data_IF_129925112611
#
_entry.id   IF_129925112611
#
_cell.length_a   1.000
_cell.length_b   1.000
_cell.length_c   1.000
_cell.angle_alpha   90.00
_cell.angle_beta   90.00
_cell.angle_gamma   90.00
#
_symmetry.space_group_name_H-M   'P 1'
#
loop_
_entity.id
_entity.type
_entity.pdbx_description
1 polymer ?
#
# COMPACT_ATOMS: atom_id res chain seq x y z
N UNK A 1 -60.91 27.11 -8.67
CA UNK A 1 -61.83 27.90 -9.49
C UNK A 1 -61.47 29.15 -9.93
N UNK A 2 -60.24 29.49 -10.83
CA UNK A 2 -60.18 30.24 -12.00
C UNK A 2 -60.41 31.68 -11.42
N UNK A 3 -59.75 32.42 -11.65
CA UNK A 3 -59.76 33.79 -13.22
C UNK A 3 -58.56 34.18 -13.43
N UNK A 4 -58.18 33.01 -14.66
CA UNK A 4 -57.48 33.65 -15.52
C UNK A 4 -57.98 34.88 -16.41
N UNK A 5 -57.54 36.01 -15.90
CA UNK A 5 -58.82 37.72 -16.85
C UNK A 5 -58.18 38.75 -16.43
N UNK A 6 -56.90 38.70 -16.12
CA UNK A 6 -56.16 40.28 -16.08
C UNK A 6 -55.08 40.93 -16.99
N UNK A 7 -55.64 42.21 -17.68
CA UNK A 7 -54.51 42.25 -18.76
C UNK A 7 -53.08 42.69 -18.83
N UNK A 8 -52.14 42.21 -19.71
CA UNK A 8 -50.81 42.72 -19.50
C UNK A 8 -50.60 44.32 -19.95
N UNK A 9 -49.73 44.67 -18.92
CA UNK A 9 -49.31 45.69 -19.64
C UNK A 9 -49.21 47.16 -18.65
N UNK A 10 -48.39 47.61 -17.82
CA UNK A 10 -47.78 48.56 -17.36
C UNK A 10 -46.80 48.78 -16.08
N UNK A 11 -45.57 48.21 -16.64
CA UNK A 11 -44.72 48.94 -15.33
C UNK A 11 -43.11 48.67 -16.02
N UNK A 12 -42.56 49.66 -17.16
CA UNK A 12 -41.59 50.04 -17.38
C UNK A 12 -40.94 50.94 -16.74
N UNK A 13 -39.80 51.14 -15.54
CA UNK A 13 -39.15 52.26 -15.61
C UNK A 13 -38.64 53.02 -16.74
N UNK A 14 -38.34 54.28 -16.62
CA UNK A 14 -37.96 55.29 -17.83
C UNK A 14 -36.42 55.27 -18.37
N UNK A 15 -35.55 55.33 -19.47
CA UNK A 15 -34.11 55.76 -19.66
C UNK A 15 -33.55 56.92 -18.98
N UNK A 16 -32.43 56.27 -18.76
CA UNK A 16 -31.34 57.44 -18.28
C UNK A 16 -31.19 58.31 -19.46
N UNK A 17 -30.71 59.87 -19.94
CA UNK A 17 -29.94 60.09 -20.85
C UNK A 17 -28.80 59.87 -20.96
N UNK A 18 -28.05 60.03 -22.02
CA UNK A 18 -26.96 59.74 -22.49
C UNK A 18 -26.13 61.02 -21.93
N UNK A 19 -24.68 61.18 -22.19
CA UNK A 19 -23.64 62.50 -21.13
C UNK A 19 -22.77 62.30 -22.58
N UNK A 20 -22.96 63.27 -23.10
CA UNK A 20 -21.48 63.86 -24.01
C UNK A 20 -20.57 63.63 -23.55
N UNK A 21 -19.46 62.63 -24.79
CA UNK A 21 -18.21 62.62 -25.01
C UNK A 21 -17.04 63.76 -25.35
N UNK A 22 -16.41 64.37 -24.60
CA UNK A 22 -15.48 65.28 -25.23
C UNK A 22 -14.09 64.51 -25.74
N UNK A 23 -13.39 65.24 -26.37
CA UNK A 23 -12.25 64.57 -27.67
C UNK A 23 -10.83 64.27 -26.50
N UNK A 24 -10.29 63.31 -27.58
CA UNK A 24 -8.62 62.78 -27.58
C UNK A 24 -7.15 63.55 -27.17
N UNK A 25 -6.84 62.99 -26.36
CA UNK A 25 -5.80 63.47 -26.01
C UNK A 25 -4.85 62.43 -25.18
N UNK A 26 -4.14 61.28 -25.56
CA UNK A 26 -3.04 61.94 -26.79
C UNK A 26 -1.92 60.19 -26.73
N UNK A 27 -1.50 59.67 -27.15
CA UNK A 27 -0.85 58.59 -27.61
C UNK A 27 0.71 58.77 -26.47
N UNK A 28 0.90 58.13 -25.58
CA UNK A 28 2.82 58.04 -25.31
C UNK A 28 3.15 57.15 -24.46
N UNK A 29 3.18 55.76 -24.81
CA UNK A 29 4.47 55.21 -24.26
C UNK A 29 4.28 53.04 -24.57
N UNK A 30 4.78 53.17 -25.56
CA UNK A 30 4.98 51.56 -26.30
C UNK A 30 5.97 51.44 -26.04
N UNK A 31 7.61 51.82 -25.60
CA UNK A 31 8.90 52.22 -25.26
C UNK A 31 9.51 51.05 -24.54
N UNK A 32 8.60 50.67 -23.48
CA UNK A 32 8.99 50.30 -22.16
C UNK A 32 8.74 48.76 -22.28
N UNK A 33 7.70 48.22 -22.63
CA UNK A 33 7.86 46.76 -22.68
C UNK A 33 8.46 45.96 -23.61
N UNK A 34 9.11 46.73 -24.47
CA UNK A 34 10.06 46.17 -25.67
C UNK A 34 11.35 45.71 -24.91
N UNK A 35 12.05 46.53 -23.92
CA UNK A 35 13.11 46.39 -23.25
C UNK A 35 13.01 45.41 -22.12
N UNK A 36 12.10 45.45 -21.54
CA UNK A 36 11.42 44.04 -20.68
C UNK A 36 12.02 42.78 -21.29
N UNK A 37 10.91 42.85 -22.26
CA UNK A 37 10.82 41.18 -23.21
C UNK A 37 12.37 40.64 -23.04
N UNK A 38 13.33 41.55 -23.89
CA UNK A 38 14.71 41.61 -24.52
C UNK A 38 15.64 41.48 -23.31
N UNK A 39 15.69 41.59 -21.70
CA UNK A 39 16.00 41.04 -21.20
C UNK A 39 15.83 39.76 -20.36
N UNK A 40 14.80 39.97 -20.24
CA UNK A 40 14.14 38.48 -19.89
C UNK A 40 14.70 37.15 -20.76
N UNK A 41 14.52 37.29 -22.08
CA UNK A 41 15.15 36.47 -23.12
C UNK A 41 16.54 36.52 -22.82
N UNK A 42 17.22 37.31 -22.37
CA UNK A 42 19.27 37.36 -21.87
C UNK A 42 19.16 36.66 -21.46
N UNK A 43 18.28 36.89 -20.03
CA UNK A 43 18.33 35.71 -18.56
C UNK A 43 18.20 34.13 -19.13
N UNK A 44 16.94 33.93 -19.60
CA UNK A 44 16.57 32.65 -20.71
C UNK A 44 17.90 32.12 -20.85
N UNK A 45 19.13 33.17 -21.85
CA UNK A 45 19.33 32.29 -22.84
C UNK A 45 21.30 32.01 -22.02
N UNK A 46 21.08 33.19 -20.83
CA UNK A 46 22.28 32.87 -19.89
C UNK A 46 22.35 31.81 -19.23
N UNK A 47 21.06 31.50 -18.59
CA UNK A 47 20.93 30.61 -17.80
C UNK A 47 21.23 29.04 -18.09
N UNK A 48 21.35 28.52 -19.53
CA UNK A 48 20.83 27.20 -20.28
C UNK A 48 22.03 27.62 -20.95
N UNK A 49 23.33 28.77 -20.84
CA UNK A 49 24.84 28.59 -21.56
C UNK A 49 25.72 28.36 -20.47
N UNK A 50 25.07 28.67 -18.84
CA UNK A 50 26.11 28.13 -18.12
C UNK A 50 25.74 26.55 -17.51
N UNK A 51 24.98 26.00 -17.83
CA UNK A 51 24.48 24.50 -17.61
C UNK A 51 25.03 23.94 -18.73
N UNK A 52 25.50 23.95 -19.84
CA UNK A 52 25.68 23.40 -21.11
C UNK A 52 27.65 23.93 -20.82
N UNK A 53 27.88 24.71 -20.20
CA UNK A 53 29.40 24.62 -20.19
C UNK A 53 30.01 24.30 -18.82
N UNK A 54 29.19 23.91 -18.06
CA UNK A 54 29.49 23.23 -16.47
C UNK A 54 29.32 21.84 -16.76
N UNK A 55 30.15 21.22 -17.36
CA UNK A 55 30.41 20.29 -17.66
C UNK A 55 30.42 19.00 -16.37
N UNK A 56 28.98 18.11 -16.19
CA UNK A 56 29.81 17.22 -15.19
C UNK A 56 31.19 16.98 -15.31
N UNK A 57 31.47 16.67 -13.86
CA UNK A 57 32.63 15.29 -13.92
C UNK A 57 31.61 14.37 -13.74
N UNK A 58 31.88 13.16 -14.72
CA UNK A 58 31.70 11.98 -14.75
C UNK A 58 31.95 10.90 -13.48
N UNK A 59 31.03 10.52 -12.89
CA UNK A 59 31.31 9.67 -11.56
C UNK A 59 32.58 8.74 -11.57
N UNK A 60 32.98 9.65 -10.59
CA UNK A 60 34.79 8.24 -10.70
C UNK A 60 34.18 6.99 -9.95
N UNK A 61 33.91 5.79 -11.35
CA UNK A 61 34.18 4.50 -10.77
C UNK A 61 34.97 3.96 -10.05
N UNK A 62 34.75 4.54 -8.37
CA UNK A 62 36.09 3.47 -8.04
C UNK A 62 35.71 2.09 -8.06
N UNK A 63 36.83 1.68 -8.67
CA UNK A 63 37.01 -0.29 -8.70
C UNK A 63 37.46 -0.56 -7.62
N UNK A 64 36.29 -1.12 -6.83
CA UNK A 64 36.30 -2.00 -5.95
C UNK A 64 37.37 -3.14 -6.38
N UNK A 65 38.65 -2.59 -5.62
CA UNK A 65 39.96 -4.37 -5.83
C UNK A 65 39.44 -5.19 -4.88
N UNK A 66 38.81 -6.42 -5.31
CA UNK A 66 38.46 -7.39 -4.28
C UNK A 66 40.30 -8.04 -3.57
N UNK A 67 40.13 -8.28 -2.57
CA UNK A 67 41.34 -9.14 -2.38
C UNK A 67 41.55 -10.23 -2.76
N UNK A 68 42.49 -10.22 -4.12
CA UNK A 68 43.17 -11.84 -4.56
C UNK A 68 43.62 -12.72 -3.55
N UNK A 69 43.39 -13.61 -3.98
CA UNK A 69 43.57 -15.06 -3.36
C UNK A 69 45.52 -15.43 -3.27
N UNK A 70 45.43 -15.34 -1.88
CA UNK A 70 47.60 -15.45 -2.04
C UNK A 70 47.96 -16.87 -2.75
N UNK A 71 48.76 -16.64 -3.13
CA UNK A 71 49.10 -18.36 -3.82
C UNK A 71 50.26 -19.34 -3.01
N UNK A 72 49.89 -20.05 -2.97
CA UNK A 72 49.82 -21.33 -2.34
C UNK A 72 51.98 -21.76 -2.32
N UNK A 73 52.43 -22.47 -1.76
CA UNK A 73 53.66 -23.09 -2.08
C UNK A 73 54.71 -23.79 -0.62
N UNK A 74 55.24 -24.89 -0.48
CA UNK A 74 54.85 -26.58 -0.78
C UNK A 74 54.98 -27.13 0.20
N UNK A 75 54.90 -28.71 -0.17
CA UNK A 75 54.44 -29.36 0.63
C UNK A 75 55.72 -29.83 1.80
N UNK A 76 55.45 -30.68 2.74
CA UNK A 76 56.10 -32.08 3.59
C UNK A 76 55.23 -33.11 3.94
N UNK A 77 55.68 -34.49 3.27
CA UNK A 77 55.27 -35.36 3.55
C UNK A 77 55.16 -36.38 5.22
N UNK A 78 54.31 -36.75 5.36
CA UNK A 78 54.20 -38.00 6.59
C UNK A 78 52.57 -38.78 6.32
N UNK A 79 53.33 -39.71 5.84
CA UNK A 79 52.39 -41.23 5.46
C UNK A 79 51.78 -41.65 6.39
N UNK A 80 50.26 -42.47 6.06
CA UNK A 80 49.36 -43.58 6.47
C UNK A 80 49.43 -44.16 7.89
N UNK A 81 48.16 -44.66 8.73
CA UNK A 81 47.99 -45.55 9.38
C UNK A 81 46.20 -45.69 9.71
N UNK A 82 45.82 -46.35 8.97
CA UNK A 82 44.54 -47.47 9.28
C UNK A 82 44.48 -48.26 9.68
N UNK A 83 43.28 -48.08 11.51
CA UNK A 83 43.02 -49.74 11.88
C UNK A 83 41.53 -49.63 12.28
N UNK A 84 41.09 -50.48 11.92
CA UNK A 84 39.80 -51.63 12.05
C UNK A 84 38.75 -50.77 13.34
N UNK A 85 37.37 -50.87 12.89
CA UNK A 85 36.65 -52.31 12.59
C UNK A 85 36.71 -53.34 14.23
N UNK A 86 35.62 -53.05 14.92
CA UNK A 86 35.03 -54.02 15.76
C UNK A 86 34.28 -55.40 15.50
N UNK A 87 34.56 -56.02 15.46
CA UNK A 87 32.97 -57.53 15.37
C UNK A 87 33.04 -58.13 16.39
N UNK A 88 31.91 -58.24 17.07
CA UNK A 88 31.57 -59.89 17.64
C UNK A 88 29.83 -60.00 17.42
N UNK A 89 30.09 -61.23 16.50
CA UNK A 89 29.84 -62.59 16.65
C UNK A 89 28.55 -62.89 18.25
N UNK A 90 27.22 -63.49 18.02
CA UNK A 90 27.04 -65.17 17.21
C UNK A 90 26.05 -65.35 17.37
N UNK A 91 25.99 -66.04 15.91
CA UNK A 91 25.20 -67.33 15.39
C UNK A 91 23.91 -67.58 15.66
N UNK A 92 23.46 -68.11 15.11
CA UNK A 92 22.22 -69.59 14.65
C UNK A 92 20.93 -69.00 14.84
N UNK A 93 20.32 -68.94 13.83
CA UNK A 93 19.33 -70.08 13.43
C UNK A 93 17.79 -69.93 13.78
N UNK A 94 16.53 -70.07 13.13
CA UNK A 94 15.66 -71.31 13.60
C UNK A 94 14.04 -70.30 13.42
N UNK A 95 13.52 -70.85 12.47
CA UNK A 95 12.05 -70.30 12.19
C UNK A 95 11.28 -70.23 13.75
N UNK A 96 10.48 -69.20 13.30
CA UNK A 96 9.10 -70.13 13.24
C UNK A 96 7.65 -68.54 13.45
N UNK A 97 6.47 -69.12 12.89
CA UNK A 97 5.21 -67.80 12.74
C UNK A 97 4.84 -68.02 14.21
N UNK A 98 3.65 -66.84 13.91
CA UNK A 98 2.49 -67.36 14.42
C UNK A 98 2.06 -66.75 16.09
N UNK A 99 1.19 -65.52 15.70
CA UNK A 99 -0.29 -65.79 16.65
C UNK A 99 0.16 -65.36 18.55
N UNK A 100 -1.11 -64.92 18.55
CA UNK A 100 -1.96 -63.87 18.48
C UNK A 100 -2.87 -63.90 20.35
N UNK A 101 -3.89 -63.06 20.18
CA UNK A 101 -5.16 -62.94 21.05
C UNK A 101 -4.58 -61.51 22.05
N UNK A 102 -5.58 -60.30 21.96
CA UNK A 102 -7.03 -60.36 22.17
C UNK A 102 -7.03 -60.26 23.55
N UNK A 103 -7.75 -58.91 24.10
CA UNK A 103 -8.61 -58.95 25.02
C UNK A 103 -9.55 -57.75 24.82
N UNK A 104 -10.32 -58.08 25.14
CA UNK A 104 -11.76 -57.63 24.67
C UNK A 104 -12.60 -56.85 26.07
N UNK A 105 -12.94 -55.76 26.29
CA UNK A 105 -14.11 -55.95 27.26
C UNK A 105 -15.12 -54.45 27.39
N UNK A 106 -15.71 -53.98 26.93
CA UNK A 106 -17.10 -53.36 27.34
C UNK A 106 -17.11 -52.19 28.40
N UNK A 107 -18.03 -51.32 28.42
CA UNK A 107 -18.96 -50.16 27.87
C UNK A 107 -19.00 -49.50 28.97
N UNK A 108 -19.56 -48.12 28.23
CA UNK A 108 -20.92 -47.54 29.28
C UNK A 108 -20.75 -45.90 27.80
N UNK A 109 -22.23 -45.39 27.62
CA UNK A 109 -22.39 -44.67 26.35
C UNK A 109 -23.12 -43.67 25.90
N UNK A 110 -22.28 -42.27 25.71
CA UNK A 110 -22.59 -41.23 25.50
C UNK A 110 -23.41 -40.58 24.41
N UNK A 111 -24.58 -39.82 24.49
CA UNK A 111 -25.69 -39.63 24.17
C UNK A 111 -25.11 -38.77 22.50
N UNK A 112 -25.75 -38.26 21.15
CA UNK A 112 -25.19 -37.85 20.33
C UNK A 112 -25.40 -36.14 20.06
N UNK A 113 -24.50 -35.29 20.07
CA UNK A 113 -24.43 -33.84 20.18
C UNK A 113 -25.40 -33.67 18.73
N UNK A 114 -25.71 -32.53 18.70
CA UNK A 114 -26.49 -31.96 17.24
C UNK A 114 -25.88 -31.77 16.49
N UNK A 115 -26.15 -31.96 14.88
CA UNK A 115 -25.37 -31.61 13.67
C UNK A 115 -26.35 -30.07 13.48
N UNK A 116 -25.45 -29.02 13.30
CA UNK A 116 -25.33 -27.93 12.22
C UNK A 116 -25.71 -27.99 10.94
N UNK A 117 -26.40 -28.21 10.02
CA UNK A 117 -27.07 -28.73 9.15
C UNK A 117 -26.19 -27.25 7.92
N UNK A 118 -25.08 -27.41 7.44
CA UNK A 118 -24.25 -26.32 6.57
C UNK A 118 -25.31 -26.46 5.27
N UNK A 119 -26.22 -25.88 5.29
CA UNK A 119 -27.26 -25.96 3.84
C UNK A 119 -27.11 -24.84 3.14
N UNK A 120 -26.25 -25.24 2.12
CA UNK A 120 -25.82 -23.94 1.43
C UNK A 120 -25.60 -24.12 -0.17
N UNK A 121 -25.59 -25.44 -0.83
CA UNK A 121 -24.83 -25.87 -1.93
C UNK A 121 -25.26 -25.04 -3.01
N UNK A 122 -24.51 -24.36 -3.85
CA UNK A 122 -24.37 -24.27 -5.62
C UNK A 122 -23.73 -25.28 -5.98
N UNK A 123 -23.72 -26.18 -5.92
CA UNK A 123 -22.80 -27.73 -6.70
C UNK A 123 -23.91 -27.41 -8.06
N UNK A 124 -22.58 -27.25 -8.89
CA UNK A 124 -22.77 -27.49 -10.36
C UNK A 124 -22.91 -29.15 -10.27
N UNK A 125 -23.97 -30.28 -10.68
CA UNK A 125 -23.79 -31.76 -10.92
C UNK A 125 -22.32 -31.90 -11.70
N UNK A 126 -21.48 -32.30 -11.39
CA UNK A 126 -20.24 -33.29 -11.92
C UNK A 126 -18.76 -32.44 -11.93
N UNK A 127 -18.54 -31.37 -11.59
CA UNK A 127 -17.47 -30.57 -10.95
C UNK A 127 -16.38 -31.56 -9.55
N UNK A 128 -15.23 -31.51 -9.97
CA UNK A 128 -14.33 -32.54 -8.79
C UNK A 128 -14.92 -31.42 -7.56
N UNK A 129 -14.73 -31.97 -6.66
CA UNK A 129 -15.56 -31.18 -5.37
C UNK A 129 -13.97 -30.48 -4.57
N UNK A 130 -13.78 -29.81 -4.60
CA UNK A 130 -12.24 -28.72 -4.43
C UNK A 130 -12.87 -28.28 -2.88
N UNK A 131 -12.67 -29.27 -1.89
CA UNK A 131 -11.81 -29.27 -0.73
C UNK A 131 -10.44 -28.28 -0.51
N UNK A 132 -10.81 -26.73 -0.24
CA UNK A 132 -9.51 -26.64 0.00
C UNK A 132 -9.58 -26.40 1.56
N UNK A 133 -8.09 -27.19 2.03
CA UNK A 133 -7.51 -27.18 3.16
C UNK A 133 -6.80 -25.94 3.31
N UNK A 134 -7.40 -25.11 4.07
CA UNK A 134 -6.69 -23.50 4.38
C UNK A 134 -5.83 -24.27 5.93
N UNK A 135 -4.90 -24.09 6.16
CA UNK A 135 -3.86 -24.29 7.42
C UNK A 135 -4.52 -23.52 8.49
N UNK A 136 -5.20 -24.30 9.58
CA UNK A 136 -5.55 -23.57 10.86
C UNK A 136 -5.13 -21.59 11.01
N UNK A 137 -3.98 -21.79 10.61
CA UNK A 137 -3.43 -20.26 11.25
C UNK A 137 -3.44 -19.03 9.95
N UNK A 138 -3.68 -19.37 8.69
CA UNK A 138 -4.27 -19.20 8.07
C UNK A 138 -5.88 -19.10 7.90
N UNK A 139 -6.51 -19.73 8.44
CA UNK A 139 -7.84 -19.71 9.07
C UNK A 139 -8.44 -17.91 9.49
N UNK A 140 -7.29 -17.12 9.92
CA UNK A 140 -7.53 -15.95 10.89
C UNK A 140 -7.34 -14.98 10.01
N UNK A 141 -6.78 -15.25 8.51
CA UNK A 141 -6.61 -14.00 7.57
C UNK A 141 -7.20 -13.95 6.81
N UNK A 142 -7.82 -12.44 6.55
CA UNK A 142 -8.70 -12.07 5.73
C UNK A 142 -11.03 -12.18 6.20
N UNK A 143 -11.19 -11.43 5.15
CA UNK A 143 -12.63 -11.49 5.47
C UNK A 143 -13.03 -12.67 4.05
N UNK A 144 -14.03 -13.52 4.40
CA UNK A 144 -14.84 -13.81 3.18
C UNK A 144 -15.06 -12.82 1.91
N UNK A 145 -15.06 -13.12 0.86
CA UNK A 145 -15.39 -11.93 -0.42
C UNK A 145 -16.92 -11.36 -0.18
N UNK A 146 -17.85 -12.67 0.41
CA UNK A 146 -19.44 -12.19 0.05
C UNK A 146 -19.74 -11.13 1.51
N UNK A 147 -18.64 -11.13 2.41
CA UNK A 147 -18.97 -10.36 3.52
C UNK A 147 -18.03 -8.92 3.84
N UNK A 148 -16.64 -9.24 3.18
CA UNK A 148 -16.03 -8.36 3.24
C UNK A 148 -16.00 -6.41 3.26
N UNK A 149 -17.08 -6.24 2.67
CA UNK A 149 -17.80 -4.91 2.74
C UNK A 149 -17.95 -4.26 4.04
N UNK A 150 -18.69 -4.78 4.86
CA UNK A 150 -19.26 -5.03 5.68
C UNK A 150 -17.68 -4.86 7.26
N UNK A 151 -18.12 -4.47 7.83
CA UNK A 151 -16.77 -4.29 9.17
C UNK A 151 -16.98 -5.28 10.23
N UNK A 152 -16.36 -6.05 10.79
CA UNK A 152 -16.17 -6.07 12.15
C UNK A 152 -16.69 -5.70 12.93
N UNK A 153 -17.69 -5.35 13.22
CA UNK A 153 -18.18 -4.73 14.82
C UNK A 153 -16.99 -4.87 16.06
N UNK A 154 -16.70 -6.29 16.04
CA UNK A 154 -15.87 -6.41 17.60
C UNK A 154 -14.30 -5.98 17.05
N UNK A 155 -13.84 -5.32 16.02
CA UNK A 155 -12.78 -4.81 15.97
C UNK A 155 -12.72 -3.16 15.57
N UNK A 156 -13.58 -2.67 15.91
CA UNK A 156 -14.59 -1.19 16.38
C UNK A 156 -14.48 -0.53 17.75
N UNK A 157 -13.86 0.59 17.31
CA UNK A 157 -14.11 1.37 18.88
C UNK A 157 -15.21 2.52 18.56
N UNK A 158 -16.19 3.11 19.04
CA UNK A 158 -16.83 4.47 18.85
C UNK A 158 -15.83 5.56 19.56
N UNK A 159 -15.53 6.47 18.22
CA UNK A 159 -15.04 7.82 18.30
C UNK A 159 -15.52 9.12 17.80
N UNK A 160 -15.42 10.43 18.22
CA UNK A 160 -16.30 11.72 17.93
C UNK A 160 -15.52 11.47 16.40
N UNK A 161 -15.02 11.10 15.72
CA UNK A 161 -14.46 11.15 14.39
C UNK A 161 -14.91 10.06 13.55
N UNK A 162 -16.15 9.51 14.17
CA UNK A 162 -16.47 8.06 13.70
C UNK A 162 -15.78 6.32 14.23
N UNK A 163 -16.19 5.32 13.67
CA UNK A 163 -15.37 3.84 14.32
C UNK A 163 -13.91 4.18 14.06
N UNK A 164 -12.99 3.72 15.12
CA UNK A 164 -11.98 3.34 14.72
C UNK A 164 -11.81 1.95 14.93
N UNK A 165 -10.27 1.47 14.55
CA UNK A 165 -9.98 0.43 14.43
C UNK A 165 -9.42 -0.23 15.62
N UNK A 166 -9.82 -1.09 16.47
CA UNK A 166 -8.97 -2.07 17.67
C UNK A 166 -8.61 -3.20 17.24
N UNK A 167 -8.30 -3.56 17.93
CA UNK A 167 -8.06 -5.43 18.31
C UNK A 167 -9.29 -5.88 19.02
N UNK A 168 -9.62 -6.95 18.44
CA UNK A 168 -10.68 -7.67 19.07
C UNK A 168 -10.34 -8.06 20.71
N UNK A 169 -11.42 -8.54 21.17
CA UNK A 169 -11.25 -9.30 22.34
C UNK A 169 -10.29 -10.63 21.94
N UNK A 170 -10.74 -11.12 21.23
CA UNK A 170 -9.83 -12.88 20.90
C UNK A 170 -8.37 -12.61 20.36
N UNK A 171 -7.95 -11.00 20.54
CA UNK A 171 -6.26 -10.44 20.20
C UNK A 171 -6.64 -10.51 18.39
N UNK A 172 -7.30 -10.57 17.63
CA UNK A 172 -7.42 -10.58 15.81
C UNK A 172 -7.11 -8.72 16.05
N UNK A 173 -5.96 -8.74 14.60
CA UNK A 173 -5.54 -7.35 14.98
C UNK A 173 -6.49 -6.79 13.38
N UNK A 174 -6.86 -5.44 13.22
CA UNK A 174 -7.79 -5.26 11.94
C UNK A 174 -6.55 -5.70 10.79
N UNK A 175 -5.26 -5.30 11.19
CA UNK A 175 -4.38 -6.17 9.75
C UNK A 175 -4.65 -7.08 9.45
N UNK A 176 -4.78 -8.13 10.01
CA UNK A 176 -4.84 -9.26 9.95
C UNK A 176 -6.42 -10.27 9.38
N UNK A 177 -7.64 -9.26 10.18
CA UNK A 177 -8.90 -9.14 9.92
C UNK A 177 -9.43 -8.77 8.93
N UNK A 178 -8.40 -7.63 7.79
CA UNK A 178 -8.87 -6.96 6.34
C UNK A 178 -7.89 -7.25 5.51
N UNK A 179 -6.77 -8.29 5.84
CA UNK A 179 -5.73 -8.27 4.76
C UNK A 179 -6.35 -9.56 3.82
N UNK A 180 -5.38 -9.27 2.64
CA UNK A 180 -6.27 -9.98 1.60
C UNK A 180 -5.36 -11.14 1.33
N UNK A 181 -6.20 -12.24 1.53
CA UNK A 181 -5.87 -14.27 1.71
C UNK A 181 -4.70 -13.94 0.00
N UNK A 182 -3.68 -14.59 -0.06
CA UNK A 182 -3.20 -14.82 -0.43
C UNK A 182 -2.42 -16.54 -0.78
N UNK A 183 -1.77 -16.86 -1.38
CA UNK A 183 -1.58 -18.31 -1.83
C UNK A 183 -0.43 -18.99 -0.34
N UNK A 184 0.13 -18.34 -0.03
CA UNK A 184 1.09 -18.36 1.31
C UNK A 184 2.51 -19.26 0.55
N UNK A 185 2.29 -19.42 -1.17
CA UNK A 185 3.72 -20.36 -1.53
C UNK A 185 4.65 -19.26 -1.75
N UNK A 186 6.00 -19.96 -1.48
CA UNK A 186 7.22 -19.36 -1.69
C UNK A 186 7.66 -19.01 -2.89
N UNK A 187 7.66 -17.77 -3.63
CA UNK A 187 7.09 -17.32 -4.81
C UNK A 187 7.68 -15.67 -4.97
N UNK A 188 7.81 -15.52 -5.89
CA UNK A 188 8.49 -14.05 -6.21
C UNK A 188 6.98 -13.35 -5.95
N UNK A 189 7.55 -12.09 -5.18
CA UNK A 189 6.00 -11.42 -5.03
C UNK A 189 5.93 -10.43 -4.95
N UNK A 190 5.15 -9.63 -5.37
CA UNK A 190 4.93 -7.93 -5.76
C UNK A 190 3.81 -7.31 -5.46
N UNK A 191 3.71 -6.32 -3.89
CA UNK A 191 2.62 -5.62 -3.66
C UNK A 191 2.28 -4.29 -4.35
N UNK A 192 1.63 -3.96 -4.86
CA UNK A 192 1.42 -1.96 -5.37
C UNK A 192 0.44 -1.28 -4.60
N UNK A 193 0.21 -0.67 -4.39
CA UNK A 193 -0.10 0.82 -3.44
C UNK A 193 -0.47 1.79 -4.74
N UNK A 194 -2.24 2.01 -4.58
CA UNK A 194 -2.48 3.04 -5.60
C UNK A 194 -3.23 3.97 -4.41
N UNK A 195 -2.43 5.14 -4.55
CA UNK A 195 -3.18 6.60 -3.34
C UNK A 195 -4.12 7.44 -4.29
N UNK A 196 -4.70 7.86 -3.16
CA UNK A 196 -5.47 8.93 -3.77
C UNK A 196 -7.00 8.65 -4.06
N UNK A 197 -7.35 7.84 -3.53
CA UNK A 197 -8.90 7.50 -3.23
C UNK A 197 -9.41 8.52 -3.07
N UNK A 198 -11.03 8.44 -3.55
CA UNK A 198 -12.01 9.58 -2.95
C UNK A 198 -11.38 11.31 -3.09
N UNK A 199 -10.07 11.36 -3.88
CA UNK A 199 -10.08 12.69 -4.40
C UNK A 199 -10.61 12.54 -5.94
N UNK A 200 -10.35 12.21 -6.73
CA UNK A 200 -11.41 12.32 -7.87
C UNK A 200 -12.85 11.10 -7.82
N UNK A 201 -13.66 11.28 -8.05
CA UNK A 201 -14.93 9.83 -8.11
C UNK A 201 -14.78 9.38 -9.28
N UNK A 202 -14.72 9.96 -10.30
CA UNK A 202 -13.91 9.45 -12.03
C UNK A 202 -12.64 8.65 -11.41
N UNK A 203 -11.69 8.94 -10.96
CA UNK A 203 -10.37 8.29 -10.41
C UNK A 203 -11.11 6.81 -9.74
N UNK A 204 -11.10 7.01 -8.74
CA UNK A 204 -11.74 6.38 -7.71
C UNK A 204 -12.36 5.04 -8.33
N UNK A 205 -13.50 5.23 -8.96
CA UNK A 205 -14.50 4.28 -10.07
C UNK A 205 -13.52 3.84 -10.34
N UNK A 206 -12.69 4.58 -11.70
CA UNK A 206 -11.81 3.71 -12.67
C UNK A 206 -10.91 3.00 -12.08
N UNK A 207 -9.95 3.34 -11.18
CA UNK A 207 -9.43 2.51 -10.46
C UNK A 207 -9.96 1.07 -9.22
N UNK A 208 -11.02 0.84 -8.83
CA UNK A 208 -12.08 -0.10 -8.22
C UNK A 208 -12.38 -0.99 -9.84
N UNK A 209 -12.58 -0.07 -10.61
CA UNK A 209 -13.17 -0.91 -12.01
C UNK A 209 -12.14 -1.79 -12.94
N UNK A 210 -10.81 -1.18 -12.75
CA UNK A 210 -9.74 -1.56 -13.57
C UNK A 210 -8.61 -2.35 -12.99
N UNK A 211 -8.46 -1.95 -11.71
CA UNK A 211 -7.22 -2.42 -11.35
C UNK A 211 -7.56 -4.14 -10.67
N UNK A 212 -6.76 -4.93 -10.70
CA UNK A 212 -6.83 -6.58 -10.45
C UNK A 212 -6.80 -6.22 -8.50
N UNK A 213 -7.51 -7.40 -7.65
CA UNK A 213 -7.88 -7.13 -6.72
C UNK A 213 -6.68 -7.73 -5.60
N UNK A 214 -5.70 -7.75 -6.13
CA UNK A 214 -4.53 -7.90 -5.88
C UNK A 214 -3.67 -6.63 -5.43
N UNK A 215 -4.43 -5.37 -6.53
CA UNK A 215 -3.57 -4.40 -6.24
C UNK A 215 -4.35 -3.24 -4.92
N UNK A 216 -3.34 -3.10 -3.56
CA UNK A 216 -4.02 -2.55 -2.27
C UNK A 216 -4.18 -1.17 -3.04
N UNK A 217 -5.29 -0.46 -2.17
CA UNK A 217 -5.99 1.00 -2.80
C UNK A 217 -5.97 1.72 -0.74
N UNK A 218 -5.52 3.03 -1.39
CA UNK A 218 -5.18 4.01 -0.13
C UNK A 218 -6.06 5.20 -0.62
N UNK A 219 -6.98 5.27 0.50
CA UNK A 219 -8.38 6.57 0.62
C UNK A 219 -7.68 7.97 1.37
N UNK A 220 -7.64 8.71 0.37
CA UNK A 220 -7.71 10.16 1.82
C UNK A 220 -8.37 10.45 2.12
N UNK A 221 -8.55 10.75 3.42
CA UNK A 221 -9.87 10.98 4.36
C UNK A 221 -10.04 12.52 4.01
N UNK A 222 -9.54 13.58 3.04
CA UNK A 222 -10.50 14.49 2.69
C UNK A 222 -11.25 14.49 1.35
N UNK A 223 -11.11 12.60 0.78
CA UNK A 223 -12.12 12.45 -0.21
C UNK A 223 -13.44 12.65 0.01
N UNK A 224 -14.17 12.18 -0.79
CA UNK A 224 -15.49 12.36 -0.81
C UNK A 224 -15.84 10.95 -1.58
N UNK A 225 -17.55 10.75 -0.91
CA UNK A 225 -18.24 9.23 -1.04
C UNK A 225 -17.24 8.08 -0.33
N UNK A 226 -16.18 8.37 0.66
CA UNK A 226 -15.62 7.21 0.89
C UNK A 226 -16.19 5.79 1.62
N UNK A 227 -17.33 6.05 2.69
CA UNK A 227 -17.82 4.83 2.56
C UNK A 227 -18.58 3.59 1.60
N UNK A 228 -18.71 4.47 0.50
CA UNK A 228 -19.14 4.08 -1.22
C UNK A 228 -17.57 3.15 -1.70
N UNK A 229 -16.71 4.02 -1.64
CA UNK A 229 -15.53 3.14 -2.40
C UNK A 229 -15.00 2.41 -1.53
N UNK A 230 -15.05 2.64 -0.11
CA UNK A 230 -14.67 1.49 0.33
C UNK A 230 -15.60 0.24 0.30
N UNK A 231 -16.56 0.14 0.25
CA UNK A 231 -17.58 -0.90 0.10
C UNK A 231 -17.35 -1.51 -1.10
N UNK A 232 -17.09 -1.12 -2.46
CA UNK A 232 -17.07 -1.18 -3.83
C UNK A 232 -15.62 -2.08 -4.10
N UNK A 233 -14.57 -1.40 -3.47
CA UNK A 233 -13.32 -1.70 -3.66
C UNK A 233 -13.23 -3.37 -2.65
N UNK A 234 -13.68 -3.36 -1.61
CA UNK A 234 -13.96 -4.56 -0.66
C UNK A 234 -14.62 -5.39 -1.14
N UNK A 235 -15.99 -5.05 -1.59
CA UNK A 235 -16.48 -6.26 -2.47
C UNK A 235 -15.97 -6.92 -4.49
N UNK A 236 -14.47 -6.12 -4.03
CA UNK A 236 -13.74 -6.76 -5.30
C UNK A 236 -12.59 -7.36 -4.57
N UNK A 237 -12.38 -6.72 -3.30
CA UNK A 237 -11.64 -7.68 -2.51
C UNK A 237 -9.93 -7.35 -2.49
N UNK A 238 -10.23 -5.62 -2.73
CA UNK A 238 -8.89 -5.16 -2.46
C UNK A 238 -8.88 -4.61 -1.23
N UNK A 239 -7.30 -5.04 -0.64
CA UNK A 239 -6.80 -4.64 0.81
C UNK A 239 -6.49 -2.85 0.60
N UNK A 240 -6.92 -2.48 1.68
CA UNK A 240 -7.10 -0.84 1.91
C UNK A 240 -6.15 -0.11 3.00
N UNK A 241 -5.78 0.40 2.34
CA UNK A 241 -4.95 1.70 3.37
C UNK A 241 -5.97 2.91 3.97
N UNK A 242 -5.56 3.62 4.67
CA UNK A 242 -5.82 5.48 4.61
C UNK A 242 -4.41 6.02 4.65
N UNK A 243 -4.45 7.03 3.70
CA UNK A 243 -3.60 8.00 3.40
C UNK A 243 -3.73 8.68 4.07
N UNK A 244 -2.43 8.90 5.19
CA UNK A 244 -2.64 10.43 6.20
C UNK A 244 -1.63 11.69 5.45
N UNK A 245 -2.24 12.44 5.64
CA UNK A 245 -1.23 13.54 5.44
C UNK A 245 -0.63 14.10 6.23
N UNK A 246 0.58 13.96 5.73
CA UNK A 246 2.03 14.49 6.70
C UNK A 246 2.97 15.65 6.11
N UNK A 247 3.46 16.49 7.13
CA UNK A 247 4.12 17.97 6.64
C UNK A 247 5.37 17.43 5.47
N UNK A 248 5.46 17.83 4.52
CA UNK A 248 6.31 17.70 3.27
C UNK A 248 7.52 18.95 3.43
N UNK A 249 8.99 18.88 3.26
CA UNK A 249 10.17 20.25 3.37
C UNK A 249 9.64 21.27 2.42
N UNK A 250 8.78 21.55 1.74
CA UNK A 250 8.27 22.57 1.46
C UNK A 250 6.86 23.01 2.19
N UNK A 251 6.66 22.84 3.85
CA UNK A 251 5.02 23.22 4.18
C UNK A 251 5.41 24.50 4.43
N UNK A 252 4.82 25.75 4.00
CA UNK A 252 3.05 25.82 4.28
C UNK A 252 2.83 25.87 2.62
N UNK A 253 3.99 26.05 1.81
CA UNK A 253 3.97 26.38 0.20
C UNK A 253 3.26 24.83 -0.24
N UNK A 254 3.87 24.01 -0.08
CA UNK A 254 3.25 22.43 -0.32
C UNK A 254 2.21 22.08 0.87
N UNK A 255 1.15 22.38 0.89
CA UNK A 255 0.52 21.67 2.00
C UNK A 255 -0.73 20.43 1.44
N UNK A 256 -0.67 19.41 2.37
CA UNK A 256 -1.30 17.99 2.01
C UNK A 256 -2.86 18.21 2.04
N UNK A 257 -3.32 19.56 2.62
CA UNK A 257 -4.93 19.64 3.27
C UNK A 257 -4.72 19.92 4.49
N UNK A 258 -5.76 20.20 5.19
CA UNK A 258 -6.78 20.45 6.54
C UNK A 258 -5.93 19.02 7.40
N UNK A 259 -5.74 19.03 8.97
CA UNK A 259 -5.29 17.78 9.47
C UNK A 259 -3.99 17.47 9.14
N UNK A 260 -3.11 18.01 8.39
CA UNK A 260 -2.19 17.63 8.53
C UNK A 260 -1.17 17.32 9.86
N UNK A 261 -0.85 15.94 9.95
CA UNK A 261 0.57 15.84 10.91
C UNK A 261 1.42 16.78 10.66
N UNK A 262 2.27 17.27 11.81
CA UNK A 262 3.12 18.48 11.22
C UNK A 262 4.34 18.41 12.79
N UNK A 263 5.44 18.94 12.18
CA UNK A 263 6.13 19.01 13.44
C UNK A 263 5.91 20.08 14.45
N UNK A 264 5.76 21.06 14.08
CA UNK A 264 5.21 22.02 14.86
C UNK A 264 3.48 22.05 15.66
N UNK A 265 3.23 20.85 15.38
CA UNK A 265 2.05 20.54 16.26
C UNK A 265 2.06 19.75 17.65
N UNK A 266 1.91 19.55 18.82
CA UNK A 266 1.96 18.83 19.84
C UNK A 266 1.68 17.30 19.02
N UNK A 267 2.13 16.36 19.72
CA UNK A 267 1.61 14.82 19.87
C UNK A 267 0.18 14.62 20.30
N UNK A 268 -0.40 15.18 21.07
CA UNK A 268 -1.60 15.16 20.96
C UNK A 268 -2.93 15.60 19.76
N UNK A 269 -2.02 16.78 19.18
CA UNK A 269 -3.12 17.40 17.76
C UNK A 269 -2.56 16.43 17.21
N UNK A 270 -1.34 16.02 16.88
CA UNK A 270 -0.84 14.99 15.78
C UNK A 270 -2.15 13.65 15.77
N UNK A 271 -1.59 13.34 16.91
CA UNK A 271 -2.80 12.44 17.30
C UNK A 271 -4.34 12.51 16.95
N UNK A 272 -5.09 13.05 17.58
CA UNK A 272 -6.10 13.75 17.15
C UNK A 272 -6.41 14.00 15.23
N UNK A 273 -5.35 14.67 14.83
CA UNK A 273 -5.37 14.13 13.30
C UNK A 273 -5.59 13.13 12.84
N UNK A 274 -4.72 11.94 12.93
CA UNK A 274 -4.50 10.90 13.00
C UNK A 274 -5.76 9.76 13.27
N UNK A 275 -6.76 10.24 14.56
CA UNK A 275 -7.67 9.60 14.56
C UNK A 275 -8.82 10.19 13.36
N UNK A 276 -8.83 11.59 13.44
CA UNK A 276 -9.60 11.91 12.34
C UNK A 276 -9.73 11.34 11.05
N UNK A 277 -8.28 11.44 10.83
CA UNK A 277 -8.18 10.62 9.41
C UNK A 277 -8.84 8.82 9.42
N UNK A 278 -8.40 8.20 10.17
CA UNK A 278 -8.66 6.68 10.95
C UNK A 278 -10.39 6.93 10.74
N UNK A 279 -10.97 7.77 11.54
CA UNK A 279 -12.31 7.21 11.26
C UNK A 279 -13.32 7.67 10.39
N UNK A 280 -12.92 8.15 9.23
CA UNK A 280 -12.95 8.35 7.36
C UNK A 280 -14.08 7.11 7.01
N UNK A 281 -13.16 6.15 7.20
CA UNK A 281 -13.59 4.55 6.80
C UNK A 281 -13.19 3.59 7.79
N UNK A 282 -13.33 2.51 7.26
CA UNK A 282 -13.44 0.79 8.24
C UNK A 282 -12.54 -0.07 7.01
N UNK A 283 -12.41 -1.07 7.59
CA UNK A 283 -11.75 -2.13 7.08
C UNK A 283 -10.73 -2.08 6.04
N UNK A 284 -10.05 -1.33 6.61
CA UNK A 284 -8.22 -1.18 6.18
C UNK A 284 -7.54 -1.34 7.20
N UNK A 285 -6.45 -2.18 6.40
CA UNK A 285 -5.10 -3.08 7.17
C UNK A 285 -4.16 -1.96 8.05
N UNK A 286 -4.24 -0.57 7.48
CA UNK A 286 -3.09 0.18 7.94
C UNK A 286 -3.13 1.49 7.45
N UNK A 287 -2.05 2.23 7.72
CA UNK A 287 -1.93 3.62 7.19
C UNK A 287 -0.39 3.74 6.41
N UNK A 288 -0.98 4.59 4.96
CA UNK A 288 0.12 5.22 4.40
C UNK A 288 0.34 6.60 4.63
N UNK A 289 1.34 7.34 4.34
CA UNK A 289 2.03 8.49 4.41
C UNK A 289 1.64 9.43 2.90
N UNK A 290 0.96 10.37 3.23
CA UNK A 290 0.86 11.45 1.97
C UNK A 290 2.04 12.32 2.21
N UNK A 291 2.90 12.45 1.18
CA UNK A 291 4.04 13.19 1.17
C UNK A 291 5.04 13.11 2.65
N UNK A 292 4.81 13.68 3.54
CA UNK A 292 5.44 13.76 5.10
C UNK A 292 7.17 13.55 5.18
N UNK A 293 7.38 13.73 4.01
CA UNK A 293 8.87 13.40 4.09
C UNK A 293 9.78 13.96 5.27
N UNK A 294 9.38 15.58 5.65
CA UNK A 294 9.97 16.09 6.68
C UNK A 294 9.21 15.42 7.87
N UNK A 295 8.17 15.15 8.16
CA UNK A 295 7.79 14.64 9.29
C UNK A 295 7.88 13.10 9.52
N UNK A 296 7.87 12.65 8.87
CA UNK A 296 8.23 10.88 8.62
C UNK A 296 10.21 10.48 9.17
N UNK A 297 10.71 12.04 9.02
CA UNK A 297 12.07 11.98 9.04
C UNK A 297 12.49 12.28 10.58
N UNK A 298 11.26 12.49 11.16
CA UNK A 298 11.82 13.03 12.90
C UNK A 298 10.97 11.76 13.49
N UNK A 299 11.88 11.23 14.28
CA UNK A 299 11.82 9.93 15.15
C UNK A 299 10.54 10.34 16.16
N UNK A 300 10.87 11.12 16.79
CA UNK A 300 10.10 12.43 18.16
C UNK A 300 8.79 12.19 17.51
N UNK A 301 8.39 12.60 17.09
CA UNK A 301 7.17 13.17 16.03
C UNK A 301 6.88 11.84 15.64
N UNK A 302 7.15 10.73 15.02
CA UNK A 302 7.05 9.09 14.30
C UNK A 302 6.64 8.40 15.07
N UNK A 303 6.90 8.26 16.69
CA UNK A 303 6.76 7.30 17.43
C UNK A 303 5.76 7.22 18.64
N UNK A 304 4.94 8.51 18.69
CA UNK A 304 3.61 8.63 18.96
C UNK A 304 2.43 7.80 18.17
N UNK A 305 2.86 8.32 16.76
CA UNK A 305 2.02 8.11 15.99
C UNK A 305 2.11 6.52 15.29
N UNK A 306 3.31 6.16 15.32
CA UNK A 306 3.21 4.31 15.44
C UNK A 306 3.18 4.25 16.78
N UNK A 307 3.22 4.36 17.63
CA UNK A 307 2.93 3.57 19.13
C UNK A 307 1.41 3.44 18.99
N UNK A 308 0.43 4.35 18.43
CA UNK A 308 -1.50 4.65 18.12
C UNK A 308 -1.93 3.61 17.00
N UNK A 309 -0.86 3.30 15.86
CA UNK A 309 -0.94 2.44 15.14
C UNK A 309 -0.53 0.76 15.69
N UNK A 310 0.35 0.90 16.33
CA UNK A 310 0.87 -0.66 17.29
C UNK A 310 -0.26 -1.22 17.99
N UNK A 311 -1.09 -0.18 18.86
CA UNK A 311 -2.08 -0.21 19.60
C UNK A 311 -3.39 -1.08 19.03
N UNK A 312 -3.15 -0.40 18.00
CA UNK A 312 -4.59 -0.29 17.12
C UNK A 312 -4.60 -2.10 16.28
N UNK A 313 -3.33 -2.15 16.49
CA UNK A 313 -3.32 -3.34 15.14
C UNK A 313 -3.00 -2.73 13.98
N UNK A 314 -2.38 -2.15 13.53
CA UNK A 314 -2.32 -1.17 11.72
C UNK A 314 -1.06 -1.60 11.57
N UNK A 315 -0.59 -1.71 10.44
CA UNK A 315 0.71 -1.86 9.68
C UNK A 315 0.81 -0.33 9.43
N UNK A 316 2.56 -0.10 9.05
CA UNK A 316 2.37 0.91 8.38
C UNK A 316 3.41 1.48 7.04
N UNK A 317 2.51 1.70 6.30
CA UNK A 317 2.94 1.78 5.00
C UNK A 317 3.79 2.91 4.76
N UNK A 318 5.34 3.25 4.18
CA UNK A 318 5.88 3.88 3.81
C UNK A 318 6.13 4.16 2.09
N UNK A 319 5.40 5.18 1.55
CA UNK A 319 5.49 5.57 0.24
C UNK A 319 6.08 5.61 -0.66
N UNK A 320 7.57 5.62 -0.01
CA UNK A 320 8.89 5.46 -0.41
C UNK A 320 9.28 7.16 -1.02
N UNK A 321 8.79 7.81 -0.76
CA UNK A 321 8.82 9.34 -1.33
C UNK A 321 9.73 9.92 0.06
N UNK A 322 9.96 9.81 1.40
CA UNK A 322 10.48 9.63 2.52
C UNK A 322 11.37 8.75 2.55
N UNK A 323 12.55 8.41 1.57
CA UNK A 323 13.83 7.77 2.21
C UNK A 323 14.14 7.54 3.16
N UNK A 324 13.55 7.28 4.29
CA UNK A 324 14.51 7.00 5.71
C UNK A 324 14.97 5.53 5.82
N UNK A 325 15.76 4.85 6.27
CA UNK A 325 16.07 3.53 7.04
C UNK A 325 15.40 3.75 8.66
N UNK A 326 15.63 4.74 8.79
CA UNK A 326 15.28 5.22 10.49
C UNK A 326 13.86 4.84 10.70
N UNK A 327 12.56 5.19 9.66
CA UNK A 327 11.54 4.72 10.45
C UNK A 327 10.91 2.75 10.61
N UNK A 328 11.72 2.29 9.46
CA UNK A 328 11.77 0.52 10.00
C UNK A 328 12.52 0.41 11.37
N UNK A 329 13.20 0.86 11.82
CA UNK A 329 14.02 0.43 13.32
C UNK A 329 13.04 1.22 13.94
N UNK A 330 12.59 2.12 14.07
CA UNK A 330 11.62 2.85 15.12
C UNK A 330 10.02 2.33 15.27
N UNK A 331 9.87 1.93 13.87
CA UNK A 331 8.24 0.81 13.82
C UNK A 331 9.05 -0.82 14.12
N UNK A 332 9.87 -1.21 14.48
CA UNK A 332 10.09 -1.94 14.37
C UNK A 332 10.17 -2.21 16.67
N UNK A 333 10.66 -1.35 16.97
CA UNK A 333 11.52 -0.65 18.45
C UNK A 333 9.79 -0.60 19.05
N UNK A 334 8.35 -0.55 18.14
CA UNK A 334 7.38 -0.24 18.73
C UNK A 334 6.42 -1.06 18.41
N UNK A 335 6.74 -2.15 17.90
CA UNK A 335 6.17 -3.89 17.59
C UNK A 335 5.13 -3.09 16.36
N UNK A 336 5.36 -2.12 15.03
CA UNK A 336 4.37 -1.92 14.63
C UNK A 336 5.24 -2.61 13.25
N UNK A 337 4.27 -3.31 12.52
CA UNK A 337 4.77 -3.88 11.43
C UNK A 337 4.62 -3.40 10.25
N UNK A 338 5.36 -2.81 9.48
CA UNK A 338 6.04 -1.75 8.63
C UNK A 338 6.68 -2.54 7.08
N UNK A 339 6.91 -1.47 6.35
CA UNK A 339 6.72 -2.04 4.84
C UNK A 339 6.84 -0.73 4.07
N UNK A 340 7.62 -0.60 3.21
CA UNK A 340 8.24 0.56 2.84
C UNK A 340 8.33 -0.08 1.11
N UNK A 341 7.65 0.83 0.10
CA UNK A 341 8.23 0.99 -1.45
C UNK A 341 9.43 0.84 -1.63
N UNK A 342 10.00 0.21 -2.29
CA UNK A 342 11.14 0.28 -2.96
C UNK A 342 11.18 1.63 -4.46
N UNK A 343 10.11 1.42 -5.05
CA UNK A 343 9.80 2.41 -6.47
C UNK A 343 8.62 2.89 -6.31
N UNK A 344 8.21 4.45 -6.39
CA UNK A 344 7.32 4.91 -6.92
C UNK A 344 7.66 4.94 -8.04
N UNK A 345 6.20 4.43 -8.64
CA UNK A 345 6.07 3.86 -10.21
C UNK A 345 5.55 4.38 -11.34
N UNK A 346 4.97 6.00 -10.15
CA UNK A 346 4.63 7.30 -11.49
C UNK A 346 5.12 8.03 -11.25
N UNK A 347 6.36 8.19 -10.43
CA UNK A 347 7.33 9.86 -10.10
C UNK A 347 7.41 10.52 -11.52
N UNK A 348 7.15 9.55 -12.57
CA UNK A 348 6.93 10.42 -14.31
C UNK A 348 5.79 10.41 -14.51
N UNK A 349 4.94 11.08 -15.47
CA UNK A 349 3.69 11.31 -16.04
C UNK A 349 3.68 10.80 -16.89
N UNK A 350 5.06 9.49 -17.79
CA UNK A 350 5.23 9.45 -19.19
C UNK A 350 4.34 7.73 -18.92
N UNK A 351 3.92 7.21 -19.61
CA UNK A 351 3.99 6.15 -19.88
C UNK A 351 4.91 4.67 -19.79
N UNK A 352 5.59 5.15 -20.64
CA UNK A 352 6.80 4.24 -20.85
C UNK A 352 8.13 4.43 -19.46
N UNK A 353 8.02 5.38 -19.30
CA UNK A 353 8.83 5.43 -17.28
C UNK A 353 8.13 4.38 -16.44
N UNK A 354 6.32 4.89 -16.72
CA UNK A 354 5.98 3.61 -15.51
C UNK A 354 6.05 2.27 -16.03
N UNK A 355 5.92 2.01 -17.16
CA UNK A 355 5.95 0.57 -17.92
C UNK A 355 7.65 0.05 -17.24
N UNK A 356 8.94 0.76 -17.30
CA UNK A 356 10.13 0.36 -17.00
C UNK A 356 10.86 0.52 -15.65
N UNK A 357 9.77 0.79 -14.73
CA UNK A 357 9.39 1.20 -12.91
C UNK A 357 9.19 -0.23 -12.88
N UNK A 358 8.06 -0.21 -13.45
CA UNK A 358 7.27 -1.64 -13.34
C UNK A 358 7.88 -2.68 -13.29
N UNK A 359 8.31 -2.89 -14.61
CA UNK A 359 9.76 -3.79 -15.00
C UNK A 359 11.16 -4.03 -14.05
N UNK A 360 11.38 -3.07 -13.26
CA UNK A 360 12.49 -2.56 -12.16
C UNK A 360 12.02 -3.09 -11.34
N UNK A 361 10.41 -3.20 -10.32
CA UNK A 361 9.83 -3.49 -9.52
C UNK A 361 10.09 -5.12 -9.93
N UNK A 362 9.80 -6.06 -11.07
CA UNK A 362 10.09 -7.38 -11.36
C UNK A 362 11.39 -8.07 -11.51
N UNK A 363 12.27 -7.27 -11.58
CA UNK A 363 13.84 -7.50 -11.55
C UNK A 363 14.15 -7.28 -9.87
N UNK A 364 13.43 -6.74 -9.13
CA UNK A 364 14.02 -6.39 -7.53
C UNK A 364 13.05 -7.58 -6.98
N UNK A 365 11.53 -8.42 -7.59
CA UNK A 365 11.08 -9.28 -6.75
C UNK A 365 11.82 -10.59 -7.32
N UNK A 366 12.49 -10.70 -8.51
CA UNK A 366 13.36 -11.57 -8.94
C UNK A 366 14.48 -11.90 -8.30
N UNK A 367 15.10 -10.55 -7.66
CA UNK A 367 16.26 -10.55 -7.43
C UNK A 367 16.60 -11.39 -5.80
N UNK A 368 15.47 -10.49 -5.14
CA UNK A 368 15.01 -10.81 -3.36
C UNK A 368 14.03 -11.37 -3.03
N UNK A 369 13.31 -12.21 -4.24
CA UNK A 369 11.95 -12.67 -3.69
C UNK A 369 10.56 -12.15 -3.62
N UNK A 370 10.76 -10.64 -3.35
CA UNK A 370 9.42 -9.74 -3.45
C UNK A 370 9.78 -8.44 -4.17
N UNK A 371 8.52 -7.49 -3.82
CA UNK A 371 9.16 -5.95 -4.77
C UNK A 371 7.81 -5.44 -4.26
N UNK A 372 7.95 -3.93 -3.81
CA UNK A 372 6.62 -3.31 -3.57
C UNK A 372 6.68 -1.99 -4.22
N UNK A 373 5.82 -1.25 -4.92
CA UNK A 373 5.48 -0.22 -5.83
C UNK A 373 4.17 0.73 -4.91
N UNK A 374 4.86 2.14 -5.44
CA UNK A 374 3.58 2.61 -4.63
C UNK A 374 3.00 3.91 -6.05
N UNK A 375 2.05 4.46 -6.16
CA UNK A 375 1.66 5.09 -7.00
C UNK A 375 0.67 5.70 -6.35
N UNK A 376 0.04 6.91 -7.76
CA UNK A 376 -1.25 7.32 -7.22
C UNK A 376 -2.16 6.74 -8.85
N UNK A 377 -3.70 6.91 -8.40
CA UNK A 377 -5.39 6.99 -8.83
C UNK A 377 -4.81 7.56 -9.82
N UNK A 378 -3.68 8.24 -10.78
CA UNK A 378 -4.25 8.65 -12.22
C UNK A 378 -4.63 7.72 -12.97
N UNK A 379 -5.19 8.59 -14.19
CA UNK A 379 -5.80 7.47 -14.94
C UNK A 379 -4.68 6.46 -16.19
N UNK A 380 -3.65 7.40 -16.75
CA UNK A 380 -2.09 6.57 -16.88
C UNK A 380 -2.00 5.65 -15.93
N UNK A 381 -0.97 6.24 -14.54
CA UNK A 381 -1.11 5.07 -14.08
C UNK A 381 -1.70 3.79 -13.78
N UNK A 382 -3.13 4.07 -13.31
CA UNK A 382 -4.10 2.57 -13.42
C UNK A 382 -4.18 1.79 -14.68
N UNK A 383 -4.07 2.83 -15.97
CA UNK A 383 -4.30 1.74 -17.39
C UNK A 383 -3.00 0.86 -16.98
N UNK A 384 -1.96 1.39 -17.20
CA UNK A 384 -0.82 1.00 -16.92
C UNK A 384 -0.20 -0.08 -16.09
N UNK A 385 -0.63 -0.04 -14.57
CA UNK A 385 0.00 -0.92 -13.82
C UNK A 385 -1.61 -2.50 -14.12
N UNK A 386 -3.20 -1.84 -14.98
CA UNK A 386 -4.05 -2.82 -14.98
C UNK A 386 -3.31 -4.18 -16.09
N UNK A 387 -2.76 -3.23 -17.08
CA UNK A 387 -2.49 -4.18 -18.58
C UNK A 387 -1.05 -4.76 -17.96
N UNK A 388 -0.26 -4.57 -16.97
CA UNK A 388 1.23 -5.08 -16.57
C UNK A 388 0.56 -6.07 -15.45
N UNK A 389 -0.22 -5.75 -14.58
CA UNK A 389 -0.79 -6.83 -13.30
C UNK A 389 -1.17 -8.46 -14.35
N UNK A 390 -1.45 -8.43 -15.30
CA UNK A 390 -1.66 -9.73 -15.89
C UNK A 390 -0.99 -10.11 -16.42
N UNK A 391 0.08 -9.59 -17.15
CA UNK A 391 1.56 -9.69 -17.46
C UNK A 391 1.84 -10.73 -16.55
N UNK A 392 2.46 -9.52 -15.42
CA UNK A 392 3.54 -10.30 -14.62
C UNK A 392 3.00 -11.58 -13.62
N UNK A 393 1.78 -11.68 -13.22
CA UNK A 393 0.81 -13.30 -13.15
C UNK A 393 1.36 -14.21 -14.39
N UNK A 394 1.53 -14.22 -15.60
CA UNK A 394 1.81 -15.11 -16.58
C UNK A 394 3.82 -15.15 -16.53
N UNK A 395 4.32 -14.08 -16.06
CA UNK A 395 5.65 -14.48 -15.72
C UNK A 395 5.42 -15.21 -14.43
N UNK A 396 5.20 -15.11 -13.96
CA UNK A 396 5.21 -16.35 -12.69
C UNK A 396 4.86 -15.23 -11.52
N UNK A 397 4.85 -13.79 -10.99
CA UNK A 397 5.03 -13.25 -10.02
C UNK A 397 3.07 -13.58 -9.37
N UNK A 398 3.43 -13.50 -8.04
CA UNK A 398 2.45 -13.41 -7.52
C UNK A 398 2.01 -11.96 -6.96
N UNK A 399 1.12 -11.68 -7.32
CA UNK A 399 0.85 -10.22 -6.81
C UNK A 399 -0.26 -10.19 -5.70
N UNK A 400 -0.25 -9.71 -4.43
CA UNK A 400 -0.14 -9.59 -3.08
C UNK A 400 -0.43 -8.30 -2.66
N UNK A 401 -2.00 -8.65 -1.18
CA UNK A 401 -1.99 -7.51 -0.67
C UNK A 401 -0.68 -7.01 0.62
N UNK A 402 -0.27 -5.70 0.87
CA UNK A 402 0.96 -5.24 1.37
C UNK A 402 0.71 -5.95 3.06
N UNK A 403 -0.27 -6.16 3.73
CA UNK A 403 -0.04 -6.59 5.27
C UNK A 403 -0.08 -7.94 4.65
N UNK A 404 0.20 -8.76 3.77
CA UNK A 404 1.03 -10.50 3.74
C UNK A 404 2.83 -10.02 3.90
N UNK A 405 3.19 -9.13 3.31
CA UNK A 405 4.95 -8.52 3.35
C UNK A 405 5.01 -7.99 4.81
N UNK A 406 4.82 -6.93 5.28
CA UNK A 406 4.26 -6.46 6.43
C UNK A 406 4.57 -7.15 7.61
N UNK A 407 3.44 -8.38 7.26
CA UNK A 407 3.83 -9.27 8.68
C UNK A 407 4.67 -10.08 8.65
N UNK A 408 5.59 -10.24 7.75
CA UNK A 408 7.11 -11.16 7.95
C UNK A 408 7.89 -10.18 8.41
N UNK A 409 7.99 -8.90 8.23
CA UNK A 409 8.62 -8.13 8.89
C UNK A 409 8.60 -7.60 9.98
N UNK A 410 8.27 -8.28 10.99
CA UNK A 410 7.57 -8.00 12.53
C UNK A 410 9.11 -8.15 13.30
#
# INVERSE_FOLDING_TARGET
MTDLHAPLGRDKPAPKRPRERGPRRGARSTRFGLVAAAVLLLIAAGGNLAVLLAGDPAPQTALLRLPEPEPTAPDTEVTTGAVARNTARQETGGDRAAVGGSNTVNRTPDLPLPTFDDGGDQVSPGGPKIITVRDPAAANIGQPLQVAHLPEDAALEDSAFGPLPVRTEDGRQPMEIYARPWSGTRGKRIAIVIGGLGLSQTGSHRAIEALPPEITLAFAPTGNSLQRWMREARKKGHELLVQVPMEPHGYPDVNPGPRTLRLASSAETNLENLHWALGRLTNYTGVMNYMGARFAASEDAMAPVLGDLAYRGLLFFNDGAAGTDMLADVARQRGVPYLQADIVIDASRDRADIEARLKALEELASARGYAVGSGSALELTVGTVADWANDAKKRGFELVGVASLASENR
#
